data_IF_244429725328
#
_entry.id   IF_244429725328
#
_cell.length_a   1.000
_cell.length_b   1.000
_cell.length_c   1.000
_cell.angle_alpha   90.00
_cell.angle_beta   90.00
_cell.angle_gamma   90.00
#
_symmetry.space_group_name_H-M   'P 1'
#
loop_
_entity.id
_entity.type
_entity.pdbx_description
1 polymer ?
#
# COMPACT_ATOMS: atom_id res chain seq x y z
N UNK A 1 21.96 30.48 31.49
CA UNK A 1 21.38 30.30 30.26
C UNK A 1 22.36 29.31 29.88
N UNK A 2 23.70 29.18 29.76
CA UNK A 2 24.07 27.86 29.36
C UNK A 2 23.49 26.27 30.15
N UNK A 3 22.89 26.42 31.26
CA UNK A 3 22.47 25.13 31.67
C UNK A 3 21.24 24.90 31.06
N UNK A 4 20.33 25.83 30.70
CA UNK A 4 18.92 25.48 29.90
C UNK A 4 19.24 25.60 28.53
N UNK A 5 20.28 25.81 28.07
CA UNK A 5 21.12 24.93 26.48
C UNK A 5 21.53 24.05 26.18
N UNK A 6 22.69 23.34 27.65
CA UNK A 6 23.17 22.44 27.74
C UNK A 6 21.42 21.51 27.79
N UNK A 7 20.65 21.83 28.56
CA UNK A 7 19.54 21.09 29.23
C UNK A 7 18.30 20.64 27.85
N UNK A 8 18.31 21.71 26.53
CA UNK A 8 17.80 21.30 25.58
C UNK A 8 18.53 20.57 24.49
N UNK A 9 19.55 20.59 24.53
CA UNK A 9 20.70 19.82 23.33
C UNK A 9 20.91 18.64 23.97
N UNK A 10 20.39 18.43 25.12
CA UNK A 10 20.76 16.74 26.20
C UNK A 10 19.34 15.81 25.97
N UNK A 11 17.97 16.96 25.93
CA UNK A 11 16.89 16.00 25.64
C UNK A 11 16.89 16.18 23.98
N UNK A 12 16.85 17.40 23.31
CA UNK A 12 17.38 16.75 21.92
C UNK A 12 18.20 16.04 21.51
N UNK A 13 19.31 15.55 22.07
CA UNK A 13 20.07 13.99 21.62
C UNK A 13 19.66 13.21 22.08
N UNK A 14 19.08 13.17 23.74
CA UNK A 14 18.91 11.83 24.32
C UNK A 14 17.43 10.91 23.77
N UNK A 15 16.59 12.22 22.90
CA UNK A 15 15.19 11.71 22.46
C UNK A 15 14.36 10.89 23.06
N UNK A 16 13.32 9.94 22.09
CA UNK A 16 12.99 9.07 22.35
C UNK A 16 13.07 7.53 21.82
N UNK A 17 13.03 6.89 23.27
CA UNK A 17 13.96 5.56 22.91
C UNK A 17 14.56 5.29 22.18
N UNK A 18 16.46 5.95 22.34
CA UNK A 18 16.95 6.00 21.77
C UNK A 18 17.14 6.90 20.13
N UNK A 19 16.03 7.38 19.66
CA UNK A 19 15.96 8.38 18.71
C UNK A 19 15.93 9.74 19.15
N UNK A 20 17.16 10.40 18.27
CA UNK A 20 17.05 11.98 18.26
C UNK A 20 15.57 12.54 17.69
N UNK A 21 15.00 13.54 18.64
CA UNK A 21 14.19 14.51 18.13
C UNK A 21 14.41 14.71 16.57
N UNK A 22 15.39 15.09 16.07
CA UNK A 22 15.51 15.53 14.76
C UNK A 22 14.80 14.82 13.96
N UNK A 23 15.47 13.08 14.16
CA UNK A 23 15.28 12.18 13.38
C UNK A 23 13.59 12.36 13.48
N UNK A 24 12.89 12.24 14.57
CA UNK A 24 11.50 11.92 14.63
C UNK A 24 11.29 13.01 14.05
N UNK A 25 11.27 14.61 14.09
CA UNK A 25 10.59 15.77 13.04
C UNK A 25 11.05 15.23 11.51
N UNK A 26 12.18 15.00 11.21
CA UNK A 26 12.11 14.67 9.36
C UNK A 26 10.87 13.58 9.18
N UNK A 27 11.39 12.57 10.01
CA UNK A 27 10.24 11.67 9.38
C UNK A 27 9.00 12.02 9.35
N UNK A 28 8.08 12.54 10.41
CA UNK A 28 7.12 13.33 10.53
C UNK A 28 6.80 14.02 9.36
N UNK A 29 7.89 14.66 9.31
CA UNK A 29 8.16 16.26 8.10
C UNK A 29 7.32 15.47 6.39
N UNK A 30 8.63 14.25 6.27
CA UNK A 30 8.44 13.34 5.00
C UNK A 30 7.12 12.91 4.77
N UNK A 31 6.56 12.40 5.99
CA UNK A 31 5.08 11.55 5.76
C UNK A 31 4.14 12.24 5.37
N UNK A 32 4.06 13.96 6.05
CA UNK A 32 3.17 15.21 6.04
C UNK A 32 3.65 15.35 4.34
N UNK A 33 4.85 15.73 3.74
CA UNK A 33 5.24 15.92 2.47
C UNK A 33 4.39 15.19 1.11
N UNK A 34 4.53 13.78 1.67
CA UNK A 34 4.22 12.51 1.13
C UNK A 34 2.58 12.52 1.17
N UNK A 35 2.13 12.66 2.12
CA UNK A 35 0.71 12.95 2.07
C UNK A 35 -0.10 14.52 1.20
N UNK A 36 0.77 15.15 1.36
CA UNK A 36 0.43 16.46 0.29
C UNK A 36 0.46 16.64 -1.16
N UNK A 37 1.91 15.67 -1.63
CA UNK A 37 2.18 15.33 -2.60
C UNK A 37 0.93 13.85 -3.34
N UNK A 38 0.53 13.62 -2.42
CA UNK A 38 -0.02 12.30 -3.10
C UNK A 38 -0.91 12.71 -4.06
N UNK A 39 -2.13 13.77 -4.66
CA UNK A 39 -2.32 14.54 -5.57
C UNK A 39 -1.98 14.34 -6.86
N UNK A 40 -0.43 15.21 -6.79
CA UNK A 40 0.55 15.10 -7.72
C UNK A 40 0.40 14.02 -8.47
N UNK A 41 1.44 13.24 -7.61
CA UNK A 41 1.82 11.69 -7.82
C UNK A 41 0.94 11.39 -8.51
N UNK A 42 -0.20 11.23 -8.37
CA UNK A 42 -1.54 10.76 -8.38
C UNK A 42 -1.78 10.95 -9.99
N UNK A 43 -1.88 12.41 -10.65
CA UNK A 43 -2.03 13.00 -11.94
C UNK A 43 -1.24 12.68 -12.17
N UNK A 44 0.50 12.56 -12.07
CA UNK A 44 1.47 12.47 -13.09
C UNK A 44 1.45 10.98 -13.98
N UNK A 45 1.31 10.23 -12.70
CA UNK A 45 1.19 8.50 -13.04
C UNK A 45 -0.06 8.03 -14.05
N UNK A 46 -1.18 8.52 -13.51
CA UNK A 46 -2.52 8.42 -14.71
C UNK A 46 -2.18 9.23 -15.82
N UNK A 47 -1.79 10.66 -16.10
CA UNK A 47 -1.66 10.75 -17.00
C UNK A 47 -0.16 10.36 -17.97
N UNK A 48 1.28 9.74 -17.20
CA UNK A 48 1.72 9.16 -17.87
C UNK A 48 1.21 7.39 -18.40
N UNK A 49 0.12 6.86 -17.30
CA UNK A 49 -0.38 5.32 -17.94
C UNK A 49 -1.40 5.86 -19.00
N UNK A 50 -1.96 6.91 -19.04
CA UNK A 50 -2.94 7.49 -20.45
C UNK A 50 -2.43 7.98 -21.63
N UNK A 51 -1.30 8.05 -21.38
CA UNK A 51 -0.85 7.97 -22.54
C UNK A 51 0.44 7.01 -23.20
N UNK A 52 0.76 6.14 -22.53
CA UNK A 52 0.87 5.06 -22.77
C UNK A 52 0.10 4.01 -23.25
N UNK A 53 -1.06 4.17 -22.65
CA UNK A 53 -2.65 2.99 -23.31
C UNK A 53 -3.13 3.66 -24.88
N UNK A 54 -2.35 4.77 -25.20
CA UNK A 54 -2.49 4.91 -26.67
C UNK A 54 -3.53 5.87 -26.78
N UNK A 55 -4.31 5.75 -28.07
CA UNK A 55 -5.17 6.43 -28.88
C UNK A 55 -6.19 5.60 -28.67
N UNK A 56 -6.28 4.48 -28.06
CA UNK A 56 -7.78 3.73 -27.68
C UNK A 56 -8.47 4.29 -26.85
N UNK A 57 -9.30 5.17 -27.51
CA UNK A 57 -10.32 5.30 -26.25
C UNK A 57 -11.66 4.75 -26.51
N UNK A 58 -11.24 3.89 -25.13
CA UNK A 58 -12.24 2.95 -25.17
C UNK A 58 -12.63 3.06 -23.24
N UNK A 59 -14.18 3.47 -22.54
CA UNK A 59 -14.61 3.81 -21.47
C UNK A 59 -13.82 3.43 -20.73
N UNK A 60 -13.39 1.89 -21.26
CA UNK A 60 -13.04 0.83 -20.14
C UNK A 60 -11.80 1.32 -19.69
N UNK A 61 -10.75 1.69 -20.83
CA UNK A 61 -9.31 2.44 -20.32
C UNK A 61 -9.35 3.51 -18.96
N UNK A 62 -10.39 4.42 -19.20
CA UNK A 62 -11.12 5.47 -18.57
C UNK A 62 -11.01 4.89 -17.19
N UNK A 63 -12.42 3.80 -16.86
CA UNK A 63 -12.70 2.59 -16.23
C UNK A 63 -11.78 2.51 -14.66
N UNK A 64 -10.44 1.43 -15.60
CA UNK A 64 -9.11 0.95 -15.21
C UNK A 64 -8.50 2.21 -14.13
N UNK A 65 -8.07 2.82 -15.29
CA UNK A 65 -6.85 4.42 -15.11
C UNK A 65 -7.99 4.96 -13.74
N UNK A 66 -9.07 5.48 -13.70
CA UNK A 66 -9.98 5.87 -12.02
C UNK A 66 -9.86 4.72 -11.44
N UNK A 67 -9.86 3.27 -11.20
CA UNK A 67 -9.97 2.21 -9.70
C UNK A 67 -8.76 2.21 -9.53
N UNK A 68 -7.85 2.91 -10.46
CA UNK A 68 -6.00 2.65 -9.64
C UNK A 68 -5.80 3.85 -9.18
N UNK A 69 -6.34 4.90 -8.87
CA UNK A 69 -6.09 6.32 -8.33
C UNK A 69 -6.21 6.12 -6.89
N UNK A 70 -6.62 5.44 -6.38
CA UNK A 70 -6.69 4.93 -5.40
C UNK A 70 -5.75 4.39 -4.60
N UNK A 71 -5.16 3.36 -4.52
CA UNK A 71 -3.72 2.14 -4.84
C UNK A 71 -2.52 2.90 -5.04
N UNK A 72 -2.75 3.73 -6.66
CA UNK A 72 -1.56 4.40 -6.60
C UNK A 72 -1.57 5.52 -5.41
N UNK A 73 -2.23 6.48 -4.89
CA UNK A 73 -2.38 7.28 -3.87
C UNK A 73 -1.69 6.53 -2.42
N UNK A 74 -1.00 5.10 -2.44
CA UNK A 74 -0.70 4.76 -1.45
C UNK A 74 1.30 4.41 -1.65
N UNK A 75 1.45 4.84 -3.09
CA UNK A 75 2.83 4.75 -3.28
C UNK A 75 3.44 5.35 -3.12
N UNK A 76 3.46 7.16 -2.53
CA UNK A 76 3.92 7.95 -1.97
C UNK A 76 4.31 8.14 -0.71
N UNK A 77 3.65 7.32 0.15
CA UNK A 77 2.73 6.84 1.66
C UNK A 77 3.88 5.71 1.96
N UNK A 78 3.81 5.04 1.32
CA UNK A 78 5.10 3.69 1.44
C UNK A 78 6.57 4.42 1.21
N UNK A 79 6.75 5.07 -0.12
CA UNK A 79 8.07 5.61 -0.25
C UNK A 79 8.53 6.33 0.79
N UNK A 80 7.59 7.00 1.35
CA UNK A 80 7.88 7.73 2.92
C UNK A 80 8.39 6.96 4.03
N UNK A 81 7.17 5.82 4.28
CA UNK A 81 7.78 4.96 5.01
C UNK A 81 9.06 4.45 5.56
N UNK A 82 9.56 4.09 3.85
CA UNK A 82 11.01 3.36 3.77
C UNK A 82 11.69 4.72 3.64
N UNK A 83 11.52 5.82 3.50
CA UNK A 83 12.88 6.36 3.91
C UNK A 83 12.80 7.27 5.26
N UNK A 84 11.80 6.50 5.87
CA UNK A 84 11.70 7.02 7.44
C UNK A 84 12.51 5.83 8.30
N UNK A 85 12.10 4.57 7.89
CA UNK A 85 13.33 3.43 8.06
C UNK A 85 14.62 3.45 7.68
N UNK A 86 15.09 3.79 6.85
CA UNK A 86 16.55 4.38 6.75
C UNK A 86 16.89 5.49 7.69
N UNK A 87 16.35 6.68 7.91
CA UNK A 87 16.71 8.07 8.71
C UNK A 87 16.74 7.95 10.22
N UNK A 88 15.81 6.89 10.67
CA UNK A 88 15.29 6.42 12.05
C UNK A 88 16.64 5.15 11.94
N UNK A 89 17.13 5.67 13.42
CA UNK A 89 18.29 4.29 13.57
C UNK A 89 17.02 3.51 14.60
N UNK A 90 16.98 2.78 13.90
CA UNK A 90 15.67 1.33 14.35
C UNK A 90 16.61 0.58 14.62
N UNK A 91 16.91 -0.39 15.86
CA UNK A 91 17.36 -1.69 16.29
C UNK A 91 16.33 -3.05 16.50
N UNK A 92 17.01 -4.32 16.56
CA UNK A 92 15.82 -5.06 16.88
C UNK A 92 14.55 -5.14 16.27
N UNK A 93 13.98 -5.43 17.17
CA UNK A 93 12.09 -5.90 17.16
C UNK A 93 11.52 -4.45 16.35
N UNK A 94 12.07 -3.41 16.74
CA UNK A 94 11.59 -2.14 16.30
C UNK A 94 11.97 -1.93 14.99
N UNK A 95 13.11 -2.29 14.45
CA UNK A 95 13.19 -2.07 12.88
C UNK A 95 12.77 -3.46 12.13
N UNK A 96 12.39 -4.46 12.67
CA UNK A 96 11.84 -5.38 12.34
C UNK A 96 10.72 -5.09 12.01
N UNK A 97 10.07 -4.54 12.87
CA UNK A 97 8.48 -4.49 12.65
C UNK A 97 8.49 -3.47 11.53
N UNK A 98 8.92 -2.08 11.54
CA UNK A 98 8.98 -1.24 10.52
C UNK A 98 9.10 -1.55 9.21
N UNK A 99 10.11 -2.70 9.22
CA UNK A 99 10.36 -2.67 7.82
C UNK A 99 9.46 -3.98 7.23
N UNK A 100 8.14 -4.53 8.46
CA UNK A 100 7.52 -5.07 8.19
C UNK A 100 6.38 -4.73 7.72
N UNK A 101 6.11 -3.57 8.21
CA UNK A 101 4.81 -2.72 7.99
C UNK A 101 5.14 -1.75 6.55
N UNK A 102 6.34 -1.50 6.02
CA UNK A 102 6.68 -1.07 4.87
C UNK A 102 6.65 -2.31 3.74
N UNK A 103 6.69 -3.63 3.96
CA UNK A 103 6.25 -4.64 3.04
C UNK A 103 5.00 -4.20 2.60
N UNK A 104 4.03 -4.82 4.04
CA UNK A 104 2.87 -4.71 4.22
C UNK A 104 1.76 -3.38 3.20
N UNK A 105 2.57 -2.28 3.28
CA UNK A 105 2.20 -1.21 2.62
C UNK A 105 2.00 -1.39 1.17
N UNK A 106 3.34 -2.18 0.56
CA UNK A 106 3.41 -2.19 -0.84
C UNK A 106 2.73 -3.49 -1.21
N UNK A 107 2.39 -4.73 -0.17
CA UNK A 107 1.46 -5.61 -0.67
C UNK A 107 0.22 -5.10 -1.05
N UNK A 108 -0.55 -4.69 0.22
CA UNK A 108 -1.44 -3.65 0.15
C UNK A 108 -1.71 -3.30 -1.07
N UNK A 109 -1.26 -2.25 -1.28
CA UNK A 109 -1.10 -1.67 -2.80
C UNK A 109 -1.11 -2.36 -4.09
N UNK A 110 -0.51 -2.98 -4.11
CA UNK A 110 -1.01 -4.23 -4.97
C UNK A 110 -2.27 -5.00 -5.28
N UNK A 111 -2.39 -5.46 -3.78
CA UNK A 111 -3.58 -6.36 -3.86
C UNK A 111 -4.61 -5.61 -4.04
N UNK A 112 -4.56 -3.96 -3.62
CA UNK A 112 -5.58 -3.16 -3.76
C UNK A 112 -5.93 -2.54 -5.22
N UNK A 113 -4.83 -2.89 -5.78
CA UNK A 113 -4.94 -2.12 -7.63
C UNK A 113 -5.28 -3.37 -7.98
N UNK A 114 -5.18 -4.61 -7.68
CA UNK A 114 -5.86 -6.27 -8.74
C UNK A 114 -6.93 -6.01 -8.29
N UNK A 115 -7.46 -5.80 -7.22
CA UNK A 115 -9.16 -5.69 -6.53
C UNK A 115 -10.00 -4.43 -6.88
N UNK A 116 -9.20 -3.53 -7.32
CA UNK A 116 -10.06 -2.49 -7.53
C UNK A 116 -10.24 -2.93 -9.46
N UNK A 117 -8.98 -3.13 -10.01
CA UNK A 117 -9.01 -3.39 -11.19
C UNK A 117 -10.44 -4.83 -11.73
N UNK A 118 -10.80 -5.65 -11.09
CA UNK A 118 -11.39 -6.63 -11.34
C UNK A 118 -12.68 -5.86 -12.14
N UNK A 119 -13.44 -5.17 -11.06
CA UNK A 119 -14.78 -4.57 -11.57
C UNK A 119 -14.83 -3.83 -13.08
N UNK A 120 -13.89 -2.92 -13.77
CA UNK A 120 -13.71 -2.16 -15.02
C UNK A 120 -12.88 -4.08 -15.88
N UNK A 121 -12.43 -4.79 -15.28
CA UNK A 121 -12.54 -5.79 -16.32
C UNK A 121 -13.92 -6.70 -16.69
N UNK A 122 -14.33 -7.25 -15.48
CA UNK A 122 -15.57 -7.86 -15.82
C UNK A 122 -16.71 -6.87 -16.71
N UNK A 123 -16.66 -5.58 -16.29
CA UNK A 123 -17.34 -4.79 -17.61
C UNK A 123 -17.28 -4.90 -18.67
N UNK A 124 -16.15 -4.99 -18.93
CA UNK A 124 -15.59 -5.10 -20.12
C UNK A 124 -15.63 -6.46 -21.28
N UNK A 125 -15.85 -7.45 -20.24
CA UNK A 125 -15.83 -8.83 -20.32
C UNK A 125 -17.51 -9.14 -21.08
N UNK A 126 -18.53 -8.17 -19.54
CA UNK A 126 -20.02 -8.70 -19.80
C UNK A 126 -20.35 -7.35 -21.56
N UNK A 127 -19.79 -6.72 -21.79
CA UNK A 127 -20.20 -5.78 -22.42
C UNK A 127 -20.10 -6.73 -24.58
N UNK A 128 -19.63 -8.01 -23.59
CA UNK A 128 -19.23 -8.76 -25.39
C UNK A 128 -19.53 -10.23 -24.98
N UNK A 129 -19.95 -10.77 -23.98
CA UNK A 129 -20.49 -12.21 -23.27
C UNK A 129 -22.39 -12.14 -23.28
N UNK A 130 -22.59 -13.26 -23.26
CA UNK A 130 -24.23 -13.89 -22.60
C UNK A 130 -23.93 -13.74 -21.60
N UNK A 131 -23.44 -13.30 -20.56
CA UNK A 131 -23.09 -13.16 -19.06
C UNK A 131 -24.12 -12.20 -18.46
N UNK A 132 -25.57 -13.39 -17.76
CA UNK A 132 -26.06 -12.13 -17.37
C UNK A 132 -25.82 -11.28 -16.02
N UNK A 133 -26.03 -10.17 -15.68
CA UNK A 133 -25.59 -9.20 -14.83
C UNK A 133 -25.47 -10.12 -13.59
N UNK A 134 -26.58 -10.45 -13.35
CA UNK A 134 -26.66 -11.42 -11.78
C UNK A 134 -24.83 -12.19 -11.77
N UNK A 135 -24.50 -13.48 -12.37
CA UNK A 135 -23.47 -13.81 -12.93
C UNK A 135 -22.17 -13.28 -12.91
N UNK A 136 -22.64 -11.85 -13.42
CA UNK A 136 -21.23 -10.72 -13.77
C UNK A 136 -20.52 -10.41 -11.92
N UNK A 137 -21.93 -10.02 -11.32
CA UNK A 137 -21.56 -9.40 -10.42
C UNK A 137 -21.08 -10.46 -9.07
N UNK A 138 -21.60 -12.00 -9.63
CA UNK A 138 -21.20 -12.92 -8.21
C UNK A 138 -19.72 -13.35 -8.36
N UNK A 139 -19.46 -12.89 -9.69
CA UNK A 139 -18.10 -13.43 -10.56
C UNK A 139 -16.43 -12.61 -9.95
N UNK A 140 -17.54 -11.37 -9.70
CA UNK A 140 -16.30 -10.16 -8.95
C UNK A 140 -16.67 -9.94 -7.91
N UNK A 141 -17.73 -10.16 -7.58
CA UNK A 141 -17.43 -10.42 -5.79
C UNK A 141 -16.58 -11.73 -5.55
N UNK A 142 -16.45 -12.59 -6.04
CA UNK A 142 -15.83 -13.88 -5.69
C UNK A 142 -13.52 -14.00 -6.18
N UNK A 143 -13.83 -12.97 -7.00
CA UNK A 143 -12.61 -12.64 -7.79
C UNK A 143 -12.00 -11.81 -6.67
N UNK A 144 -12.41 -10.56 -5.91
CA UNK A 144 -12.52 -10.11 -5.05
C UNK A 144 -11.95 -10.47 -3.49
N UNK A 145 -12.80 -11.27 -3.23
CA UNK A 145 -12.53 -12.42 -2.17
C UNK A 145 -11.34 -12.84 -2.09
N UNK A 146 -11.05 -13.81 -3.08
CA UNK A 146 -10.02 -14.79 -3.61
C UNK A 146 -8.57 -13.22 -3.52
N UNK A 147 -8.71 -12.36 -4.74
CA UNK A 147 -7.78 -11.44 -4.08
C UNK A 147 -6.98 -10.60 -3.01
N UNK A 148 -8.07 -10.24 -2.43
CA UNK A 148 -8.02 -10.43 -0.78
C UNK A 148 -7.69 -11.23 0.14
N UNK A 149 -7.58 -12.55 0.03
CA UNK A 149 -7.53 -13.80 0.44
C UNK A 149 -6.19 -13.91 0.44
N UNK A 150 -5.99 -14.03 -0.70
CA UNK A 150 -4.22 -14.35 -1.25
C UNK A 150 -3.59 -13.30 -0.41
N UNK A 151 -4.07 -11.77 -0.40
CA UNK A 151 -3.47 -10.45 -0.15
C UNK A 151 -2.98 -10.41 1.74
N UNK A 152 -3.99 -10.89 2.19
CA UNK A 152 -4.09 -10.91 3.97
C UNK A 152 -3.06 -12.25 3.90
N UNK A 153 -2.89 -13.21 3.29
CA UNK A 153 -1.80 -14.30 3.29
C UNK A 153 -0.39 -13.96 2.87
N UNK A 154 -0.39 -13.24 1.88
CA UNK A 154 0.93 -12.98 2.31
C UNK A 154 1.31 -12.12 3.14
N UNK A 155 0.51 -10.97 3.72
CA UNK A 155 1.12 -10.30 4.45
C UNK A 155 1.00 -10.76 6.08
N UNK A 156 0.39 -11.78 6.24
CA UNK A 156 0.62 -12.72 7.97
C UNK A 156 1.78 -13.41 7.36
N UNK A 157 2.32 -14.02 6.24
CA UNK A 157 3.60 -14.23 5.85
C UNK A 157 4.64 -13.46 6.33
N UNK A 158 4.55 -12.40 5.92
CA UNK A 158 6.02 -11.06 6.04
C UNK A 158 6.01 -10.95 7.90
N UNK A 159 4.77 -11.42 8.52
CA UNK A 159 5.21 -11.24 9.84
C UNK A 159 5.60 -12.64 10.45
N UNK A 160 5.92 -14.01 9.80
CA UNK A 160 6.27 -14.55 10.27
C UNK A 160 5.05 -15.78 10.75
N UNK A 161 3.83 -15.34 10.15
CA UNK A 161 2.92 -16.36 10.23
C UNK A 161 2.63 -17.51 9.16
N UNK A 162 2.94 -18.53 9.48
CA UNK A 162 2.64 -20.02 8.46
C UNK A 162 1.55 -19.97 8.21
N UNK A 163 0.85 -19.46 6.84
CA UNK A 163 -0.59 -20.12 6.50
C UNK A 163 -0.50 -21.14 5.88
N UNK A 164 0.65 -22.08 5.63
CA UNK A 164 0.69 -23.63 5.08
C UNK A 164 -0.01 -24.45 5.88
N UNK A 165 0.27 -24.64 7.32
CA UNK A 165 -0.74 -25.11 8.41
C UNK A 165 -2.18 -24.78 8.64
N UNK A 166 -2.41 -23.64 8.37
CA UNK A 166 -3.70 -23.34 8.52
C UNK A 166 -4.32 -23.78 6.94
N UNK A 167 -4.17 -23.87 5.90
CA UNK A 167 -4.92 -24.07 4.71
C UNK A 167 -4.80 -25.28 4.85
N UNK A 168 -3.95 -26.53 5.16
CA UNK A 168 -3.37 -27.93 5.03
C UNK A 168 -4.86 -28.39 6.18
N UNK A 169 -4.89 -27.47 7.33
CA UNK A 169 -5.92 -28.07 8.61
C UNK A 169 -7.34 -27.99 7.79
N UNK A 170 -7.67 -26.76 6.96
CA UNK A 170 -8.59 -26.98 6.11
C UNK A 170 -9.05 -27.79 5.09
N UNK A 171 -8.13 -27.85 4.43
CA UNK A 171 -7.99 -29.03 3.59
C UNK A 171 -8.43 -30.54 3.91
N UNK A 172 -7.92 -30.78 5.06
CA UNK A 172 -8.15 -32.30 6.26
C UNK A 172 -9.99 -31.95 6.64
N UNK A 173 -10.45 -31.29 6.78
CA UNK A 173 -11.83 -30.81 6.84
C UNK A 173 -13.06 -30.75 5.98
N UNK A 174 -12.54 -31.24 4.71
CA UNK A 174 -12.95 -30.89 3.27
C UNK A 174 -13.38 -32.42 3.08
#
# INVERSE_FOLDING_TARGET
>A
MENFINLITDVWNRGFFGIDLGSIISSLFIILVAFLLRGFIISVVINALSRLAGNTKTEIDDEILNALKKPLGLIPITIALYICTLILPLTGLIDEIATNVVKTFVVFTIFSALSNSIKPIFAALSAKSWLTIAIQLWLERAAKFIVWVIGIAVILDIFGIQIGPLVAGLGLFS
#
